data_IF_650334720294
#
_entry.id   IF_650334720294
#
_cell.length_a   1.000
_cell.length_b   1.000
_cell.length_c   1.000
_cell.angle_alpha   90.00
_cell.angle_beta   90.00
_cell.angle_gamma   90.00
#
_symmetry.space_group_name_H-M   'P 1'
#
loop_
_entity.id
_entity.type
_entity.pdbx_description
1 polymer ?
#
# COMPACT_ATOMS: atom_id res chain seq x y z
N UNK A 1 1.61 22.26 -1.38
CA UNK A 1 0.50 21.02 -1.61
C UNK A 1 1.03 19.60 -1.72
N UNK A 2 1.68 18.98 -3.04
CA UNK A 2 1.96 17.81 -3.19
C UNK A 2 3.06 17.21 -2.69
N UNK A 3 3.60 18.15 -1.87
CA UNK A 3 4.48 17.15 -0.47
C UNK A 3 3.74 16.81 0.62
N UNK A 4 2.54 17.49 1.36
CA UNK A 4 1.75 17.41 2.00
C UNK A 4 0.96 15.97 1.66
N UNK A 5 0.54 15.96 0.09
CA UNK A 5 -0.48 14.84 -0.41
C UNK A 5 0.35 13.45 -0.60
N UNK A 6 1.63 13.61 -0.80
CA UNK A 6 2.31 12.33 -0.82
C UNK A 6 2.82 11.96 0.26
N UNK A 7 2.85 12.57 1.51
CA UNK A 7 3.09 12.21 2.53
C UNK A 7 1.51 11.53 3.18
N UNK A 8 0.85 12.08 2.91
CA UNK A 8 -0.49 11.46 3.69
C UNK A 8 -0.68 9.92 2.61
N UNK A 9 -0.71 10.34 1.82
CA UNK A 9 -0.84 9.29 0.82
C UNK A 9 0.06 7.74 1.17
N UNK A 10 1.27 7.87 1.39
CA UNK A 10 2.37 6.76 1.50
C UNK A 10 2.20 6.65 2.61
N UNK A 11 1.88 7.51 3.94
CA UNK A 11 1.26 7.04 5.04
C UNK A 11 0.08 5.80 5.38
N UNK A 12 -0.85 6.23 4.10
CA UNK A 12 -2.12 5.73 4.23
C UNK A 12 -1.78 4.23 3.00
N UNK A 13 -1.17 4.40 2.39
CA UNK A 13 -0.97 3.12 1.60
C UNK A 13 0.19 1.87 2.61
N UNK A 14 0.88 2.81 3.50
CA UNK A 14 1.63 1.60 4.26
C UNK A 14 0.82 1.10 5.62
N UNK A 15 -0.36 1.97 5.80
CA UNK A 15 -1.21 0.91 6.78
C UNK A 15 -2.14 -0.13 5.96
N UNK A 16 -2.45 0.26 5.02
CA UNK A 16 -3.26 -0.74 4.32
C UNK A 16 -2.55 -1.94 3.38
N UNK A 17 -1.46 -1.64 2.97
CA UNK A 17 -0.72 -2.79 2.62
C UNK A 17 0.23 -4.23 3.47
N UNK A 18 1.33 -3.25 3.93
CA UNK A 18 2.24 -3.84 4.54
C UNK A 18 1.79 -4.00 6.12
N UNK A 19 0.93 -3.24 6.46
CA UNK A 19 0.37 -3.43 8.09
C UNK A 19 -0.70 -4.13 8.14
N UNK A 20 -1.56 -4.15 6.79
CA UNK A 20 -2.97 -4.73 6.98
C UNK A 20 -2.51 -6.33 7.31
N UNK A 21 -2.76 -6.71 8.25
CA UNK A 21 -2.18 -8.62 7.87
C UNK A 21 -4.05 -8.95 7.47
N UNK A 22 -3.43 -10.21 7.12
CA UNK A 22 -5.22 -11.01 6.11
C UNK A 22 -5.83 -11.30 7.81
N UNK A 23 -5.23 -11.70 8.89
CA UNK A 23 -5.99 -11.44 10.02
C UNK A 23 -6.80 -10.43 10.96
N UNK A 24 -5.77 -9.05 10.25
CA UNK A 24 -6.92 -8.20 10.65
C UNK A 24 -8.06 -8.08 9.83
N UNK A 25 -7.60 -8.31 8.32
CA UNK A 25 -8.95 -8.10 7.32
C UNK A 25 -9.99 -8.79 7.77
N UNK A 26 -10.00 -10.29 8.13
CA UNK A 26 -10.66 -11.67 8.37
C UNK A 26 -11.40 -11.09 9.63
N UNK A 27 -10.75 -10.34 10.72
CA UNK A 27 -11.48 -9.71 11.38
C UNK A 27 -12.45 -7.95 11.69
N UNK A 28 -12.17 -7.35 9.92
CA UNK A 28 -12.82 -6.30 9.93
C UNK A 28 -14.34 -6.26 9.47
N UNK A 29 -14.79 -7.33 9.49
CA UNK A 29 -16.49 -7.81 9.60
C UNK A 29 -17.25 -7.33 11.21
N UNK A 30 -16.03 -7.05 12.03
CA UNK A 30 -16.27 -6.64 13.71
C UNK A 30 -15.82 -5.31 13.69
N UNK A 31 -16.03 -4.70 14.50
CA UNK A 31 -15.80 -3.27 14.85
C UNK A 31 -14.15 -3.03 15.35
N UNK A 32 -14.07 -4.16 16.02
CA UNK A 32 -12.68 -4.59 16.69
C UNK A 32 -11.51 -4.68 15.67
N UNK A 33 -11.72 -5.29 14.60
CA UNK A 33 -10.87 -5.61 13.49
C UNK A 33 -10.51 -4.24 12.50
N UNK A 34 -11.64 -3.57 12.65
CA UNK A 34 -11.97 -2.10 12.03
C UNK A 34 -10.96 -1.03 12.80
N UNK A 35 -11.00 -1.28 14.16
CA UNK A 35 -10.54 0.16 14.90
C UNK A 35 -8.98 -0.21 15.34
N UNK A 36 -8.56 -1.92 15.13
CA UNK A 36 -7.40 -2.05 15.29
C UNK A 36 -6.50 -1.70 13.48
N UNK A 37 -7.43 -1.53 12.48
CA UNK A 37 -6.74 -0.89 11.10
C UNK A 37 -6.64 0.33 11.67
N UNK A 38 -8.03 0.83 11.96
CA UNK A 38 -7.67 2.78 11.77
C UNK A 38 -6.73 2.90 12.54
N UNK A 39 -5.95 2.57 14.06
CA UNK A 39 -5.26 3.04 14.97
C UNK A 39 -3.74 2.72 14.26
N UNK A 40 -3.64 1.90 13.25
CA UNK A 40 -2.39 2.04 12.68
C UNK A 40 -2.68 2.97 11.19
N UNK A 41 -3.56 4.00 10.56
CA UNK A 41 -3.73 4.86 10.06
C UNK A 41 -3.12 5.76 10.88
N UNK A 42 -3.76 6.08 12.06
CA UNK A 42 -3.64 7.21 12.84
C UNK A 42 -1.92 7.46 13.46
N UNK A 43 -1.15 6.16 13.87
CA UNK A 43 -0.14 5.80 13.78
C UNK A 43 0.83 6.63 12.45
N UNK A 44 0.32 5.81 11.24
CA UNK A 44 1.54 6.16 10.01
C UNK A 44 1.33 7.62 9.81
N UNK A 45 -0.12 8.04 9.98
CA UNK A 45 -0.20 9.68 9.66
C UNK A 45 0.41 10.22 10.31
N UNK A 46 0.23 10.06 12.28
CA UNK A 46 0.87 10.97 13.02
C UNK A 46 2.54 11.16 12.66
N UNK A 47 3.25 9.75 12.24
CA UNK A 47 4.39 9.95 12.02
C UNK A 47 4.83 11.01 10.80
N UNK A 48 4.18 10.87 9.79
CA UNK A 48 4.48 11.66 9.11
C UNK A 48 4.19 13.35 9.03
N UNK A 49 3.19 13.25 9.69
CA UNK A 49 2.87 14.62 9.95
C UNK A 49 3.41 14.94 11.20
N UNK A 50 4.41 14.64 12.59
CA UNK A 50 5.07 15.13 13.64
C UNK A 50 5.84 16.47 13.20
N UNK A 51 7.11 15.91 12.25
CA UNK A 51 7.29 17.09 12.36
C UNK A 51 7.18 18.32 11.39
N UNK A 52 6.33 17.93 10.83
CA UNK A 52 5.49 19.45 9.89
C UNK A 52 4.49 20.00 11.19
N UNK A 53 3.67 19.17 12.21
CA UNK A 53 2.81 19.92 12.99
C UNK A 53 3.66 20.58 14.12
N UNK A 54 4.99 20.56 14.70
CA UNK A 54 5.56 21.02 15.53
C UNK A 54 6.22 22.79 14.77
N UNK A 55 5.91 22.72 13.86
CA UNK A 55 6.10 24.30 13.33
C UNK A 55 5.36 24.72 12.46
N UNK A 56 3.66 23.94 12.68
CA UNK A 56 2.69 24.28 12.28
C UNK A 56 1.45 23.53 13.13
N UNK A 57 0.93 24.24 14.19
CA UNK A 57 0.25 23.30 15.05
C UNK A 57 -1.39 22.82 14.30
N UNK A 58 -1.82 23.46 14.10
CA UNK A 58 -2.87 23.41 13.22
C UNK A 58 -2.99 22.06 12.69
N UNK A 59 -1.49 21.62 12.33
CA UNK A 59 -1.26 20.06 11.23
C UNK A 59 -1.66 19.19 12.21
N UNK A 60 -2.06 19.31 13.39
CA UNK A 60 -2.31 18.11 14.51
C UNK A 60 -3.81 17.25 14.50
N UNK A 61 -4.54 17.91 13.18
CA UNK A 61 -6.20 17.75 13.06
C UNK A 61 -6.03 16.85 11.94
N UNK A 62 -4.97 17.00 11.48
CA UNK A 62 -4.70 16.22 10.33
C UNK A 62 -4.66 14.26 10.58
N UNK A 63 -4.11 14.30 11.53
CA UNK A 63 -4.26 12.72 11.88
C UNK A 63 -5.68 12.01 12.38
N UNK A 64 -6.35 13.21 12.35
CA UNK A 64 -7.44 13.05 12.98
C UNK A 64 -8.39 12.93 12.10
N UNK A 65 -8.79 13.59 11.27
CA UNK A 65 -9.70 13.51 10.10
C UNK A 65 -9.86 12.65 9.19
N UNK A 66 -8.24 12.36 8.83
CA UNK A 66 -7.59 11.33 7.76
C UNK A 66 -8.24 9.91 8.31
N UNK A 67 -8.06 9.66 10.11
CA UNK A 67 -7.92 8.48 10.37
C UNK A 67 -9.44 8.33 10.65
N UNK A 68 -10.53 9.52 10.83
CA UNK A 68 -12.01 9.51 10.83
C UNK A 68 -12.90 8.86 9.31
N UNK A 69 -12.13 9.96 8.38
CA UNK A 69 -12.93 9.20 7.12
C UNK A 69 -11.94 7.92 6.69
N UNK A 70 -11.07 7.75 7.10
CA UNK A 70 -10.53 6.13 6.28
C UNK A 70 -11.67 5.01 7.38
N UNK A 71 -11.82 5.30 8.32
CA UNK A 71 -12.85 4.44 9.42
C UNK A 71 -13.74 4.81 8.20
N UNK A 72 -14.85 5.47 8.17
CA UNK A 72 -15.95 5.71 7.55
C UNK A 72 -15.73 4.62 6.52
N UNK A 73 -15.10 4.89 5.61
CA UNK A 73 -14.94 4.63 4.26
C UNK A 73 -15.09 2.72 4.57
N UNK A 74 -14.08 2.62 5.35
CA UNK A 74 -13.76 1.03 5.54
C UNK A 74 -15.35 0.53 6.36
N UNK A 75 -15.88 1.41 7.41
CA UNK A 75 -17.10 0.71 7.76
C UNK A 75 -18.25 0.78 6.84
N UNK A 76 -18.30 1.63 5.62
CA UNK A 76 -18.94 1.71 5.19
C UNK A 76 -19.27 0.37 4.01
N UNK A 77 -17.58 0.26 3.43
CA UNK A 77 -17.52 -0.77 2.48
C UNK A 77 -17.57 -2.34 3.56
N UNK A 78 -17.78 -2.39 4.61
CA UNK A 78 -17.72 -3.69 5.66
C UNK A 78 -18.93 -4.16 5.49
N UNK A 79 -20.14 -3.07 5.02
CA UNK A 79 -21.48 -3.23 5.65
C UNK A 79 -22.09 -4.25 3.89
N UNK A 80 -21.46 -4.22 2.99
CA UNK A 80 -21.39 -4.66 1.34
C UNK A 80 -20.95 -6.42 2.34
N UNK A 81 -21.21 -7.56 2.09
CA UNK A 81 -21.47 -8.73 1.94
C UNK A 81 -21.89 -9.57 0.93
N UNK A 82 -21.10 -10.69 0.69
CA UNK A 82 -20.95 -11.65 -0.77
C UNK A 82 -21.18 -10.85 -2.10
N UNK A 83 -20.18 -10.66 -2.03
CA UNK A 83 -19.30 -10.03 -3.30
C UNK A 83 -19.01 -10.63 -4.80
N UNK A 84 -19.67 -10.54 -5.22
CA UNK A 84 -19.03 -11.43 -6.64
C UNK A 84 -17.37 -10.94 -7.50
N UNK A 85 -16.90 -11.29 -8.40
CA UNK A 85 -15.85 -10.96 -8.69
C UNK A 85 -15.87 -9.46 -9.20
N UNK A 86 -16.97 -9.40 -10.36
CA UNK A 86 -17.17 -7.68 -10.66
C UNK A 86 -17.08 -7.04 -9.29
N UNK A 87 -18.41 -7.27 -8.60
CA UNK A 87 -18.47 -6.04 -7.71
C UNK A 87 -17.59 -6.10 -6.93
N UNK A 88 -16.49 -7.15 -6.20
CA UNK A 88 -15.12 -6.79 -5.55
C UNK A 88 -14.51 -5.79 -5.95
N UNK A 89 -14.40 -5.76 -7.72
CA UNK A 89 -13.15 -5.14 -8.03
C UNK A 89 -13.55 -3.67 -8.06
N UNK A 90 -14.89 -3.52 -8.21
CA UNK A 90 -15.55 -2.20 -8.33
C UNK A 90 -15.81 -1.50 -7.22
N UNK A 91 -15.64 -2.27 -5.97
CA UNK A 91 -15.66 -2.04 -4.28
C UNK A 91 -14.23 -1.80 -4.50
N UNK A 92 -13.57 -2.23 -4.80
CA UNK A 92 -11.71 -2.24 -4.65
C UNK A 92 -11.49 -0.62 -5.06
N UNK A 93 -11.95 -0.69 -6.32
CA UNK A 93 -11.50 0.61 -7.09
C UNK A 93 -12.24 2.05 -6.63
N UNK A 94 -13.82 1.64 -5.75
CA UNK A 94 -14.11 2.85 -4.90
C UNK A 94 -13.74 2.89 -3.99
N UNK A 95 -13.01 2.21 -2.80
CA UNK A 95 -12.27 2.46 -1.87
C UNK A 95 -10.96 3.10 -1.74
N UNK A 96 -10.50 2.66 -3.16
CA UNK A 96 -9.05 3.53 -3.28
C UNK A 96 -9.01 5.63 -3.38
N UNK A 97 -10.24 5.06 -4.11
CA UNK A 97 -10.90 5.86 -5.25
C UNK A 97 -11.22 7.44 -3.81
N UNK A 98 -12.07 6.58 -2.93
CA UNK A 98 -12.53 7.42 -1.93
C UNK A 98 -11.65 8.01 -0.84
N UNK A 99 -10.28 6.69 -0.29
CA UNK A 99 -9.51 7.42 0.37
C UNK A 99 -8.23 8.34 -0.09
N UNK A 100 -8.04 8.05 -1.61
CA UNK A 100 -7.88 9.42 -2.28
C UNK A 100 -8.27 10.33 -2.31
N UNK A 101 -9.64 10.15 -2.59
CA UNK A 101 -10.62 11.98 -2.87
C UNK A 101 -10.13 12.47 -1.28
N UNK A 102 -10.33 11.55 -0.16
CA UNK A 102 -10.35 12.59 1.17
C UNK A 102 -8.83 12.97 1.29
N UNK A 103 -8.06 12.13 1.51
CA UNK A 103 -6.38 12.65 1.25
C UNK A 103 -6.08 13.68 0.04
N UNK A 104 -6.74 14.10 -0.96
CA UNK A 104 -6.31 15.67 -1.86
C UNK A 104 -7.39 16.44 -1.03
N UNK A 105 -8.67 16.04 -0.93
CA UNK A 105 -9.51 17.25 -0.33
C UNK A 105 -9.09 18.08 1.24
N UNK A 106 -7.75 17.34 2.16
CA UNK A 106 -7.67 17.52 3.34
C UNK A 106 -6.32 17.89 2.83
N UNK A 107 -5.43 17.72 1.79
CA UNK A 107 -4.30 18.27 1.75
C UNK A 107 -4.37 19.70 0.85
N UNK A 108 -5.85 19.76 0.20
CA UNK A 108 -5.86 21.07 -0.56
C UNK A 108 -6.19 22.25 0.50
N UNK A 109 -7.18 21.86 1.65
CA UNK A 109 -7.41 22.89 2.59
C UNK A 109 -6.52 22.99 3.48
N UNK A 110 -5.26 22.34 3.87
CA UNK A 110 -4.22 22.31 5.18
C UNK A 110 -2.54 23.15 4.12
N UNK A 111 -3.07 22.54 2.87
CA UNK A 111 -2.02 23.26 1.92
C UNK A 111 -2.15 24.59 1.30
N UNK A 112 -3.64 24.85 1.53
CA UNK A 112 -3.54 26.45 0.66
C UNK A 112 -2.71 27.13 1.42
N UNK A 113 -1.53 27.68 0.75
CA UNK A 113 -1.01 29.02 0.64
C UNK A 113 0.58 28.27 1.34
N UNK A 114 0.58 27.09 1.64
CA UNK A 114 1.89 26.10 2.12
C UNK A 114 2.31 25.11 1.29
N UNK A 115 3.75 25.26 1.60
CA UNK A 115 4.35 24.00 0.93
C UNK A 115 5.01 23.42 1.88
N UNK A 116 5.11 21.88 1.49
CA UNK A 116 5.72 21.09 3.05
C UNK A 116 7.06 20.62 2.48
N UNK A 117 8.12 21.43 1.82
CA UNK A 117 9.04 20.60 1.11
C UNK A 117 9.15 19.43 -0.24
N UNK A 118 9.84 19.00 -0.36
CA UNK A 118 9.72 18.03 -1.93
C UNK A 118 8.71 16.84 -1.69
N UNK A 119 8.40 17.11 -2.83
CA UNK A 119 7.23 15.92 -2.67
C UNK A 119 7.88 14.40 -3.31
N UNK A 120 8.97 14.25 -3.94
CA UNK A 120 9.47 13.06 -4.58
C UNK A 120 9.60 12.01 -3.68
N UNK A 121 10.52 12.18 -2.67
CA UNK A 121 10.71 11.02 -1.85
C UNK A 121 9.64 10.30 -1.40
N UNK A 122 8.56 11.04 -1.22
CA UNK A 122 7.16 10.53 -0.89
C UNK A 122 6.40 9.57 -2.31
N UNK A 123 6.28 10.27 -2.82
CA UNK A 123 5.75 9.68 -4.11
C UNK A 123 6.47 8.77 -4.51
N UNK A 124 7.52 8.38 -4.29
CA UNK A 124 8.62 6.92 -4.94
C UNK A 124 8.18 5.98 -3.95
N UNK A 125 7.98 6.50 -2.30
CA UNK A 125 7.89 5.72 -1.54
C UNK A 125 6.62 5.22 -1.61
N UNK A 126 5.45 5.98 -2.24
CA UNK A 126 4.21 5.48 -1.90
C UNK A 126 3.91 4.47 -3.69
N UNK A 127 4.87 4.87 -4.70
CA UNK A 127 4.61 3.49 -5.34
C UNK A 127 5.73 2.61 -5.39
N UNK A 128 6.27 2.14 -4.36
CA UNK A 128 6.96 1.41 -3.85
C UNK A 128 5.84 0.30 -3.19
N UNK A 129 5.57 1.07 -1.90
CA UNK A 129 4.49 0.11 -1.54
C UNK A 129 3.66 -0.28 -2.49
N UNK A 130 3.09 0.27 -3.01
CA UNK A 130 2.00 -0.02 -4.61
C UNK A 130 2.49 -1.42 -5.24
N UNK A 131 4.03 -1.26 -5.60
CA UNK A 131 4.20 -1.81 -6.45
C UNK A 131 4.36 -3.31 -5.97
N UNK A 132 4.80 -3.51 -4.89
CA UNK A 132 4.99 -4.56 -4.09
C UNK A 132 4.44 -5.29 -3.29
N UNK A 133 3.26 -4.50 -2.63
CA UNK A 133 2.33 -4.97 -1.65
C UNK A 133 0.84 -4.52 -2.03
N UNK A 134 0.68 -3.45 -2.88
CA UNK A 134 -0.99 -3.47 -3.60
C UNK A 134 -1.21 -4.32 -4.84
N UNK A 135 -0.24 -4.14 -5.57
CA UNK A 135 0.03 -4.54 -6.94
C UNK A 135 -0.49 -6.76 -6.70
N UNK A 136 -0.21 -7.12 -6.19
CA UNK A 136 -0.36 -8.46 -5.89
C UNK A 136 -2.11 -8.89 -5.54
N UNK A 137 -2.49 -7.57 -4.97
CA UNK A 137 -3.79 -7.68 -4.34
C UNK A 137 -5.02 -7.34 -5.51
N UNK A 138 -4.16 -6.35 -6.38
CA UNK A 138 -5.02 -6.28 -7.29
C UNK A 138 -4.84 -7.03 -8.54
N UNK A 139 -3.69 -7.42 -8.78
CA UNK A 139 -3.82 -8.61 -9.90
C UNK A 139 -4.98 -9.89 -9.61
N UNK A 140 -4.78 -10.32 -8.17
CA UNK A 140 -5.92 -11.05 -7.18
C UNK A 140 -7.61 -10.09 -7.98
N UNK A 141 -7.64 -9.47 -7.68
CA UNK A 141 -9.06 -8.58 -8.13
C UNK A 141 -9.02 -8.86 -9.41
N UNK A 142 -8.15 -8.64 -9.95
CA UNK A 142 -8.58 -8.98 -11.75
C UNK A 142 -8.68 -10.17 -12.25
N UNK A 143 -8.10 -10.90 -11.54
CA UNK A 143 -7.91 -12.56 -12.00
C UNK A 143 -9.73 -13.43 -11.26
N UNK A 144 -9.99 -12.44 -10.22
CA UNK A 144 -11.81 -12.53 -9.70
C UNK A 144 -12.62 -12.61 -10.79
N UNK A 145 -12.32 -11.25 -11.37
CA UNK A 145 -12.92 -10.53 -12.19
C UNK A 145 -13.45 -11.62 -13.63
N UNK A 146 -12.12 -11.55 -13.99
CA UNK A 146 -12.07 -12.21 -15.46
C UNK A 146 -12.63 -13.54 -15.11
N UNK A 147 -12.43 -14.33 -13.96
CA UNK A 147 -12.64 -15.78 -13.98
C UNK A 147 -14.32 -15.37 -13.17
N UNK A 148 -14.98 -14.72 -13.22
CA UNK A 148 -16.69 -14.06 -13.15
C UNK A 148 -16.65 -14.98 -11.76
N UNK A 149 -15.87 -15.17 -10.40
CA UNK A 149 -15.99 -15.82 -9.07
C UNK A 149 -17.13 -15.54 -8.43
N UNK A 150 -18.04 -16.38 -8.10
CA UNK A 150 -19.40 -16.15 -7.51
C UNK A 150 -19.11 -15.78 -6.37
N UNK A 151 -18.26 -15.72 -5.63
CA UNK A 151 -17.93 -15.35 -3.88
C UNK A 151 -16.65 -14.98 -3.98
N UNK A 152 -15.96 -14.20 -3.82
CA UNK A 152 -14.30 -13.48 -3.46
C UNK A 152 -13.88 -13.86 -2.31
N UNK A 153 -12.99 -14.25 -1.87
CA UNK A 153 -12.42 -14.57 -0.42
C UNK A 153 -11.16 -13.90 -0.57
N UNK A 154 -10.44 -13.70 0.96
CA UNK A 154 -9.70 -13.07 1.06
C UNK A 154 -8.38 -13.16 0.53
N UNK A 155 -7.74 -12.45 -0.01
CA UNK A 155 -5.86 -12.73 -0.93
C UNK A 155 -5.12 -13.21 0.45
N UNK A 156 -4.70 -14.62 0.06
CA UNK A 156 -3.81 -14.81 0.76
C UNK A 156 -2.08 -14.93 -0.18
N UNK A 157 -1.27 -14.63 0.29
CA UNK A 157 0.05 -15.06 0.23
C UNK A 157 0.35 -16.04 0.04
N UNK A 158 0.67 -16.87 -0.89
CA UNK A 158 1.63 -18.22 -0.86
C UNK A 158 2.86 -18.14 -0.03
N UNK A 159 3.86 -18.81 1.31
CA UNK A 159 4.39 -18.39 1.83
C UNK A 159 4.80 -16.76 2.54
N UNK A 160 3.89 -16.87 3.57
CA UNK A 160 3.59 -15.58 4.12
C UNK A 160 5.06 -15.06 4.72
N UNK A 161 5.95 -15.87 5.48
CA UNK A 161 7.13 -15.40 5.95
C UNK A 161 7.88 -15.20 5.04
N UNK A 162 8.11 -16.03 3.74
CA UNK A 162 9.12 -15.76 3.15
C UNK A 162 8.45 -14.36 1.86
N UNK A 163 7.33 -14.17 1.82
CA UNK A 163 7.38 -13.02 0.98
C UNK A 163 7.27 -12.12 1.67
N UNK A 164 7.52 -11.95 2.88
CA UNK A 164 7.65 -10.44 3.95
C UNK A 164 9.33 -10.28 3.56
N UNK A 165 9.93 -11.05 3.82
CA UNK A 165 11.59 -11.01 3.80
C UNK A 165 12.17 -10.51 2.07
N UNK A 166 10.98 -11.29 1.04
CA UNK A 166 11.37 -10.64 -0.29
C UNK A 166 10.90 -9.43 -0.26
N UNK A 167 9.71 -8.82 0.03
CA UNK A 167 9.05 -7.89 -0.03
C UNK A 167 9.91 -6.66 0.46
N UNK A 168 10.76 -7.12 1.38
CA UNK A 168 11.47 -5.94 2.58
C UNK A 168 12.36 -6.09 1.72
N UNK A 169 13.13 -6.74 1.09
CA UNK A 169 14.58 -6.95 0.48
C UNK A 169 14.24 -5.82 -0.67
N UNK A 170 13.23 -6.28 -1.34
CA UNK A 170 12.44 -5.21 -2.26
C UNK A 170 12.71 -4.09 -2.30
N UNK A 171 12.02 -3.35 -1.22
CA UNK A 171 11.74 -2.36 -0.87
C UNK A 171 12.53 -1.42 -0.13
N UNK A 172 13.36 -2.00 0.84
CA UNK A 172 15.03 -1.63 1.00
C UNK A 172 15.79 -1.17 0.25
N UNK A 173 15.90 -2.53 -0.94
CA UNK A 173 16.52 -1.76 -2.57
C UNK A 173 15.78 -0.94 -3.26
N UNK A 174 14.58 -0.48 -3.11
CA UNK A 174 14.14 0.89 -3.84
C UNK A 174 14.24 1.92 -2.81
N UNK A 175 14.43 1.95 -1.55
CA UNK A 175 14.55 2.72 -0.81
C UNK A 175 15.98 3.12 -0.86
N UNK A 176 17.34 2.32 -0.82
CA UNK A 176 18.60 2.76 -0.86
C UNK A 176 18.86 2.42 -1.92
N UNK A 177 18.19 2.89 -2.82
CA UNK A 177 19.03 2.30 -4.52
C UNK A 177 19.67 1.34 -5.02
N UNK A 178 19.88 -0.13 -4.11
CA UNK A 178 20.90 -0.62 -4.26
C UNK A 178 19.99 -2.00 -4.54
N UNK A 179 21.02 -2.05 -6.00
CA UNK A 179 20.63 -3.18 -6.93
C UNK A 179 20.89 -4.53 -6.42
N UNK A 180 21.91 -4.70 -5.44
CA UNK A 180 21.96 -5.64 -4.91
C UNK A 180 20.74 -6.50 -4.36
N UNK A 181 20.17 -5.28 -3.44
CA UNK A 181 19.05 -6.06 -2.53
C UNK A 181 17.85 -6.08 -3.65
N UNK A 182 17.88 -5.42 -4.61
CA UNK A 182 16.79 -5.79 -5.51
C UNK A 182 16.70 -6.59 -6.39
N UNK A 183 18.24 -7.17 -6.51
CA UNK A 183 18.37 -8.50 -7.29
C UNK A 183 18.52 -10.25 -6.26
N UNK A 184 19.16 -9.95 -4.64
CA UNK A 184 17.96 -10.75 -3.58
C UNK A 184 16.68 -10.43 -3.30
N UNK A 185 16.16 -9.74 -3.58
CA UNK A 185 14.52 -9.31 -3.65
C UNK A 185 14.15 -10.49 -5.08
N UNK A 186 14.47 -10.33 -5.88
CA UNK A 186 14.15 -11.19 -6.90
C UNK A 186 14.57 -12.07 -7.06
N UNK A 187 15.53 -12.95 -6.93
CA UNK A 187 16.93 -14.28 -7.13
C UNK A 187 15.99 -15.06 -5.78
N UNK A 188 15.74 -14.02 -4.91
CA UNK A 188 15.56 -15.65 -3.37
C UNK A 188 14.15 -16.13 -3.98
N UNK A 189 13.15 -15.11 -4.22
CA UNK A 189 12.16 -16.08 -4.27
C UNK A 189 11.99 -16.38 -5.83
N UNK A 190 12.60 -16.73 -6.81
CA UNK A 190 12.53 -17.34 -7.98
C UNK A 190 13.07 -18.87 -7.49
N UNK A 191 14.35 -18.86 -6.51
CA UNK A 191 14.97 -19.71 -6.01
C UNK A 191 13.43 -20.60 -5.35
N UNK A 192 13.20 -20.09 -4.38
CA UNK A 192 12.52 -20.88 -3.22
C UNK A 192 11.39 -21.07 -3.78
N UNK A 193 10.43 -20.34 -4.91
CA UNK A 193 9.11 -20.95 -5.37
C UNK A 193 9.56 -21.94 -6.99
N UNK A 194 10.98 -21.47 -7.51
CA UNK A 194 10.74 -22.51 -8.18
C UNK A 194 11.53 -23.92 -7.36
N UNK A 195 12.28 -23.84 -6.32
CA UNK A 195 12.19 -25.03 -5.56
C UNK A 195 11.04 -25.82 -5.00
N UNK A 196 9.54 -24.80 -4.73
CA UNK A 196 8.38 -25.15 -4.24
C UNK A 196 7.52 -25.71 -5.48
N UNK A 197 7.77 -24.83 -6.69
CA UNK A 197 6.66 -25.57 -7.81
C UNK A 197 7.60 -27.12 -8.33
N UNK A 198 8.86 -27.49 -7.93
CA UNK A 198 9.01 -28.77 -8.09
C UNK A 198 8.36 -29.32 -6.83
N UNK A 199 7.87 -29.23 -6.21
CA UNK A 199 6.63 -30.34 -5.20
C UNK A 199 5.49 -29.86 -4.84
N UNK A 200 4.61 -28.91 -5.82
CA UNK A 200 3.38 -28.64 -5.83
C UNK A 200 2.94 -27.60 -7.13
N UNK A 201 1.78 -28.38 -8.09
CA UNK A 201 1.23 -27.40 -9.14
C UNK A 201 0.55 -26.70 -9.12
N UNK A 202 0.71 -25.24 -9.50
CA UNK A 202 -0.08 -24.36 -9.75
C UNK A 202 0.30 -23.18 -8.36
N UNK A 203 1.93 -23.26 -8.19
CA UNK A 203 2.31 -21.46 -7.61
C UNK A 203 2.46 -20.13 -8.72
N UNK A 204 1.73 -19.68 -8.76
CA UNK A 204 1.55 -18.61 -9.70
C UNK A 204 3.13 -17.02 -9.69
N UNK A 205 4.08 -17.62 -10.19
CA UNK A 205 4.75 -16.58 -10.46
C UNK A 205 4.67 -14.78 -10.32
N UNK A 206 5.07 -14.32 -9.35
CA UNK A 206 4.74 -12.91 -9.57
C UNK A 206 5.58 -11.96 -10.45
N UNK A 207 6.14 -12.35 -11.49
CA UNK A 207 7.09 -11.88 -12.33
C UNK A 207 6.36 -10.50 -13.28
N UNK A 208 5.08 -10.35 -13.45
CA UNK A 208 4.62 -9.14 -14.15
C UNK A 208 5.00 -8.44 -12.35
N UNK A 209 4.84 -8.54 -11.47
CA UNK A 209 4.35 -7.45 -10.50
C UNK A 209 5.83 -6.89 -10.30
N UNK A 210 6.94 -8.14 -10.50
CA UNK A 210 8.32 -8.14 -10.18
C UNK A 210 8.89 -7.14 -11.23
N UNK A 211 8.31 -7.31 -12.61
CA UNK A 211 9.36 -6.33 -13.78
C UNK A 211 7.98 -4.97 -13.70
N UNK A 212 7.30 -4.77 -12.99
CA UNK A 212 6.29 -3.06 -12.53
C UNK A 212 7.10 -2.79 -11.75
N UNK A 213 7.45 -3.35 -10.73
CA UNK A 213 8.71 -3.14 -9.35
C UNK A 213 9.90 -2.81 -9.96
N UNK A 214 10.46 -3.15 -10.67
CA UNK A 214 12.08 -3.19 -11.08
C UNK A 214 11.98 -1.89 -12.44
N UNK A 215 10.68 -2.15 -13.15
CA UNK A 215 10.68 -0.74 -14.10
C UNK A 215 10.49 0.61 -13.23
N UNK A 216 9.68 0.52 -12.24
CA UNK A 216 9.26 2.20 -11.49
C UNK A 216 10.16 2.20 -10.74
N UNK A 217 11.05 1.49 -10.62
CA UNK A 217 12.74 1.70 -9.28
C UNK A 217 13.59 2.55 -10.34
N UNK A 218 13.60 1.66 -11.86
CA UNK A 218 14.79 2.09 -12.77
C UNK A 218 13.70 3.70 -13.08
N UNK A 219 12.69 3.84 -13.51
CA UNK A 219 12.49 5.12 -14.39
C UNK A 219 12.35 5.96 -13.07
N UNK A 220 12.62 5.76 -11.21
CA UNK A 220 12.34 6.96 -10.37
C UNK A 220 13.70 6.91 -10.28
N UNK A 221 14.89 6.24 -10.67
CA UNK A 221 16.25 6.37 -10.69
C UNK A 221 17.07 7.53 -11.70
N UNK A 222 16.46 7.22 -13.08
CA UNK A 222 16.23 8.17 -14.38
C UNK A 222 16.09 9.67 -14.38
N UNK A 223 15.12 9.52 -13.63
CA UNK A 223 14.01 11.01 -12.89
C UNK A 223 14.59 12.01 -12.11
N UNK A 224 15.33 10.86 -11.13
CA UNK A 224 15.91 12.05 -9.46
C UNK A 224 16.96 11.45 -9.25
N UNK A 225 18.20 10.69 -10.00
CA UNK A 225 18.79 10.37 -8.78
C UNK A 225 18.98 9.32 -7.62
N UNK A 226 19.84 9.21 -6.93
CA UNK A 226 19.63 8.65 -6.03
C UNK A 226 18.61 9.45 -4.65
N UNK A 227 17.96 8.82 -3.90
CA UNK A 227 16.98 9.17 -2.98
C UNK A 227 17.40 9.57 -1.68
N UNK A 228 18.14 10.35 -1.66
CA UNK A 228 18.71 11.28 -0.73
C UNK A 228 17.55 11.36 0.69
N UNK A 229 17.19 10.35 1.54
CA UNK A 229 16.49 10.49 2.55
C UNK A 229 17.49 11.46 3.32
N UNK A 230 17.78 12.44 3.41
CA UNK A 230 18.02 13.34 4.12
C UNK A 230 18.27 14.93 3.82
#
# INVERSE_FOLDING_TARGET
MWALFWRLYAAHLFADFPLQTPAIVTRKGKIRGLLIHTALVLLTTTVVIFPLALYRPILWTLPIVITASHFLVDYLKSLVKNVDGKSSFILFIMDQSAHLGFTLLFTSIYAWEYSYGNPVPYFEFALAIFAIWGGPILVFQIKCLIKKVEEVTVYREPFPRFAIIERALLFLGLLSSSIWLLLAGIIIPIVIRGLLLLNEENVPLPVFEWLIAIVLALSARLSFGPISIF
#
